data_IF_284707316469
#
_entry.id   IF_284707316469
#
_cell.length_a   1.000
_cell.length_b   1.000
_cell.length_c   1.000
_cell.angle_alpha   90.00
_cell.angle_beta   90.00
_cell.angle_gamma   90.00
#
_symmetry.space_group_name_H-M   'P 1'
#
loop_
_entity.id
_entity.type
_entity.pdbx_description
1 polymer ?
#
# COMPACT_ATOMS: atom_id res chain seq x y z
N UNK A 1 5.40 13.47 -16.05
CA UNK A 1 5.44 11.84 -15.61
C UNK A 1 5.82 11.10 -16.66
N UNK A 2 6.49 10.21 -16.35
CA UNK A 2 6.87 8.88 -17.69
C UNK A 2 6.41 7.47 -16.94
N UNK A 3 5.59 6.98 -18.00
CA UNK A 3 5.03 5.82 -17.25
C UNK A 3 5.83 4.62 -18.58
N UNK A 4 6.20 3.03 -17.53
CA UNK A 4 6.42 1.96 -18.48
C UNK A 4 4.99 1.21 -19.07
N UNK A 5 4.67 1.68 -20.35
CA UNK A 5 3.52 0.66 -21.39
C UNK A 5 3.95 -0.65 -21.14
N UNK A 6 2.86 -1.67 -20.65
CA UNK A 6 3.35 -2.94 -20.46
C UNK A 6 2.77 -4.36 -21.16
N UNK A 7 2.67 -4.39 -22.50
CA UNK A 7 1.30 -5.32 -22.80
C UNK A 7 1.41 -6.92 -22.85
N UNK A 8 0.82 -6.58 -21.17
CA UNK A 8 0.59 -7.90 -20.52
C UNK A 8 -0.78 -8.30 -20.00
N UNK A 9 -1.54 -9.43 -20.09
CA UNK A 9 -3.13 -9.89 -19.45
C UNK A 9 -2.46 -9.62 -17.73
N UNK A 10 -2.94 -7.87 -17.28
CA UNK A 10 -3.35 -7.92 -15.98
C UNK A 10 -4.53 -7.40 -15.27
N UNK A 11 -4.85 -7.81 -14.25
CA UNK A 11 -5.88 -6.98 -13.55
C UNK A 11 -6.23 -5.57 -13.04
N UNK A 12 -4.79 -4.69 -13.64
CA UNK A 12 -4.78 -3.88 -13.10
C UNK A 12 -4.30 -2.93 -14.88
N UNK A 13 -5.11 -1.48 -14.65
CA UNK A 13 -4.49 -0.60 -15.86
C UNK A 13 -3.65 0.04 -15.73
N UNK A 14 -3.01 0.42 -14.76
CA UNK A 14 -2.33 0.66 -14.04
C UNK A 14 -1.51 0.87 -12.51
N UNK A 15 -0.36 1.04 -12.72
CA UNK A 15 0.00 1.05 -11.34
C UNK A 15 1.01 2.13 -11.02
N UNK A 16 0.60 2.96 -9.99
CA UNK A 16 1.48 4.08 -9.57
C UNK A 16 2.07 4.26 -8.42
N UNK A 17 3.42 4.15 -8.35
CA UNK A 17 3.99 3.92 -7.25
C UNK A 17 4.08 5.37 -6.57
N UNK A 18 4.68 5.28 -5.52
CA UNK A 18 5.24 6.64 -4.37
C UNK A 18 5.70 7.97 -5.11
N UNK A 19 6.74 7.44 -6.00
CA UNK A 19 7.58 8.39 -6.80
C UNK A 19 6.06 9.64 -7.70
N UNK A 20 5.31 8.64 -8.60
CA UNK A 20 4.11 8.91 -9.08
C UNK A 20 3.32 9.75 -8.29
N UNK A 21 2.79 8.84 -7.04
CA UNK A 21 2.05 10.22 -6.16
C UNK A 21 2.49 11.13 -5.21
N UNK A 22 3.52 11.16 -4.99
CA UNK A 22 4.10 12.64 -4.70
C UNK A 22 3.88 13.39 -5.52
N UNK A 23 4.59 13.31 -6.89
CA UNK A 23 4.55 13.72 -8.01
C UNK A 23 2.99 14.79 -8.47
N UNK A 24 1.86 14.16 -7.92
CA UNK A 24 0.65 14.65 -8.09
C UNK A 24 0.65 15.20 -7.01
N UNK A 25 1.22 15.06 -6.17
CA UNK A 25 0.38 15.42 -4.53
C UNK A 25 -0.62 15.24 -4.18
N UNK A 26 -0.55 13.47 -4.46
CA UNK A 26 -1.68 12.77 -4.25
C UNK A 26 -1.94 12.11 -3.01
N UNK A 27 -3.55 12.46 -2.33
CA UNK A 27 -3.81 11.99 -0.79
C UNK A 27 -4.51 10.77 -1.14
N UNK A 28 -3.89 9.85 -0.01
CA UNK A 28 -4.63 8.35 -0.60
C UNK A 28 -5.51 7.96 0.68
N UNK A 29 -6.62 7.77 0.46
CA UNK A 29 -7.74 7.24 1.56
C UNK A 29 -7.78 5.76 1.43
N UNK A 30 -7.26 4.97 2.39
CA UNK A 30 -7.28 3.20 1.79
C UNK A 30 -9.11 3.13 2.34
N UNK A 31 -9.18 3.45 3.31
CA UNK A 31 -10.48 3.02 3.64
C UNK A 31 -11.76 3.45 2.85
N UNK A 32 -11.69 4.78 2.26
CA UNK A 32 -12.68 5.19 1.34
C UNK A 32 -12.15 4.80 0.05
N UNK A 33 -11.18 4.20 -0.27
CA UNK A 33 -10.64 3.48 -1.67
C UNK A 33 -10.80 4.90 -2.27
N UNK A 34 -10.25 6.27 -1.75
CA UNK A 34 -10.37 7.09 -2.86
C UNK A 34 -8.56 7.78 -2.30
N UNK A 35 -8.49 8.53 -4.39
CA UNK A 35 -7.48 9.35 -4.42
C UNK A 35 -7.56 10.36 -4.35
N UNK A 36 -7.37 11.53 -4.27
CA UNK A 36 -7.15 12.88 -4.34
C UNK A 36 -5.80 13.70 -4.58
N UNK A 37 -5.95 14.62 -5.74
CA UNK A 37 -5.00 15.14 -6.77
C UNK A 37 -5.63 16.43 -6.91
N UNK A 38 -4.46 17.68 -6.90
CA UNK A 38 -4.69 19.07 -7.29
C UNK A 38 -4.94 18.42 -8.84
N UNK A 39 -5.89 19.62 -9.39
CA UNK A 39 -5.67 19.63 -10.83
C UNK A 39 -5.85 21.07 -11.08
N UNK A 40 -5.55 21.66 -12.62
CA UNK A 40 -5.53 22.99 -12.54
C UNK A 40 -6.68 24.09 -11.98
N UNK A 41 -7.90 23.30 -12.38
CA UNK A 41 -9.18 23.91 -11.76
C UNK A 41 -10.03 23.25 -10.36
N UNK A 42 -9.69 22.52 -10.28
CA UNK A 42 -9.86 21.71 -9.06
C UNK A 42 -9.48 20.48 -8.33
N UNK A 43 -10.16 19.72 -7.49
CA UNK A 43 -9.54 18.58 -6.85
C UNK A 43 -9.87 17.43 -7.71
N UNK A 44 -9.24 16.01 -8.61
CA UNK A 44 -9.75 15.20 -9.11
C UNK A 44 -9.56 14.44 -7.84
N UNK A 45 -10.55 13.44 -8.38
CA UNK A 45 -10.86 12.39 -7.54
C UNK A 45 -11.01 10.72 -8.23
N UNK A 46 -10.25 9.77 -7.93
CA UNK A 46 -10.32 8.07 -8.22
C UNK A 46 -11.00 7.72 -7.33
N UNK A 47 -12.02 6.88 -7.60
CA UNK A 47 -12.61 5.87 -6.38
C UNK A 47 -12.14 4.26 -6.94
N UNK A 48 -11.99 3.66 -6.17
CA UNK A 48 -11.74 2.27 -6.12
C UNK A 48 -13.60 1.49 -6.26
N UNK A 49 -13.59 0.64 -7.31
CA UNK A 49 -15.06 -0.18 -6.57
C UNK A 49 -14.48 -1.28 -6.33
N UNK A 50 -15.13 -1.75 -5.37
CA UNK A 50 -14.89 -2.89 -4.39
C UNK A 50 -15.33 -3.64 -4.88
N UNK A 51 -17.21 -3.81 -5.67
CA UNK A 51 -17.24 -4.89 -6.55
C UNK A 51 -16.86 -5.11 -7.34
N UNK A 52 -15.80 -4.47 -8.53
CA UNK A 52 -15.02 -5.16 -9.39
C UNK A 52 -14.32 -5.50 -9.34
N UNK A 53 -13.44 -5.28 -7.95
CA UNK A 53 -12.36 -5.73 -7.06
C UNK A 53 -12.32 -7.02 -6.84
N UNK A 54 -13.55 -7.35 -6.32
CA UNK A 54 -13.79 -8.68 -5.80
C UNK A 54 -14.62 -9.49 -6.97
N UNK A 55 -14.63 -9.54 -7.75
CA UNK A 55 -15.02 -9.73 -8.83
C UNK A 55 -13.86 -10.16 -9.82
N UNK A 56 -12.91 -9.07 -10.18
CA UNK A 56 -11.55 -9.66 -10.38
C UNK A 56 -11.05 -10.74 -9.85
N UNK A 57 -10.77 -10.62 -8.20
CA UNK A 57 -10.00 -11.60 -7.11
C UNK A 57 -10.65 -12.83 -7.60
N UNK A 58 -11.80 -12.99 -7.65
CA UNK A 58 -13.11 -14.41 -7.62
C UNK A 58 -12.37 -14.95 -9.04
N UNK A 59 -12.83 -13.85 -10.27
CA UNK A 59 -12.28 -14.72 -11.75
C UNK A 59 -10.90 -15.09 -11.72
N UNK A 60 -10.00 -14.50 -11.17
CA UNK A 60 -8.63 -15.42 -11.23
C UNK A 60 -8.09 -16.31 -10.18
N UNK A 61 -8.62 -16.33 -8.80
CA UNK A 61 -8.90 -17.59 -8.37
C UNK A 61 -9.49 -18.68 -9.07
N UNK A 62 -10.87 -18.55 -9.44
CA UNK A 62 -11.84 -19.56 -9.89
C UNK A 62 -10.96 -19.89 -11.15
N UNK A 63 -10.18 -19.16 -12.29
CA UNK A 63 -9.88 -20.07 -13.28
C UNK A 63 -8.12 -20.45 -12.93
N UNK A 64 -7.32 -20.72 -11.69
CA UNK A 64 -6.28 -20.89 -11.48
C UNK A 64 -6.73 -22.35 -11.44
N UNK A 65 -8.30 -23.09 -11.45
CA UNK A 65 -8.14 -24.20 -11.63
C UNK A 65 -7.90 -24.96 -13.38
N UNK A 66 -7.53 -23.74 -14.39
CA UNK A 66 -7.03 -24.42 -15.36
C UNK A 66 -5.38 -23.24 -15.91
N UNK A 67 -4.36 -23.87 -15.71
CA UNK A 67 -2.89 -23.40 -15.69
C UNK A 67 -2.80 -21.80 -15.99
N UNK A 68 -2.02 -21.00 -14.74
CA UNK A 68 -1.06 -20.01 -15.04
C UNK A 68 -1.46 -18.90 -14.35
N UNK A 69 -1.06 -19.11 -13.03
CA UNK A 69 -0.84 -18.24 -12.24
C UNK A 69 0.82 -17.04 -12.74
N UNK A 70 0.14 -15.67 -13.18
CA UNK A 70 0.93 -15.02 -13.26
C UNK A 70 1.30 -14.39 -11.96
N UNK A 71 2.83 -15.14 -10.93
CA UNK A 71 2.79 -14.38 -10.12
C UNK A 71 3.53 -13.28 -10.12
N UNK A 72 2.46 -12.44 -9.29
CA UNK A 72 2.88 -11.59 -8.39
C UNK A 72 3.90 -11.49 -7.70
N UNK A 73 5.26 -11.93 -8.50
CA UNK A 73 6.60 -12.55 -7.52
C UNK A 73 6.19 -11.08 -6.41
N UNK A 74 6.34 -11.09 -5.23
CA UNK A 74 6.43 -10.02 -3.82
C UNK A 74 5.38 -10.10 -3.43
N UNK A 75 4.46 -10.28 -3.70
CA UNK A 75 3.47 -10.61 -2.75
C UNK A 75 3.67 -11.76 -1.80
N UNK A 76 4.11 -12.18 -1.00
CA UNK A 76 4.77 -12.98 0.52
C UNK A 76 3.35 -12.48 1.03
N UNK A 77 1.78 -13.57 1.20
CA UNK A 77 1.51 -13.42 2.53
C UNK A 77 1.96 -13.72 3.28
N UNK A 78 2.82 -13.37 3.88
CA UNK A 78 3.55 -13.12 5.76
C UNK A 78 2.19 -14.18 6.14
N UNK A 79 2.32 -15.74 6.28
CA UNK A 79 1.81 -16.48 6.83
C UNK A 79 2.37 -16.24 8.26
N UNK A 80 2.03 -16.00 9.30
CA UNK A 80 2.27 -15.75 10.91
C UNK A 80 3.39 -15.90 11.03
N UNK A 81 4.31 -15.20 10.56
CA UNK A 81 5.62 -14.61 10.58
C UNK A 81 5.39 -13.64 11.57
N UNK A 82 5.77 -13.14 12.88
CA UNK A 82 5.51 -12.10 13.37
C UNK A 82 6.99 -11.40 12.54
N UNK A 83 6.57 -10.24 12.56
CA UNK A 83 7.46 -9.37 12.01
C UNK A 83 8.70 -9.29 13.45
N UNK A 84 9.23 -9.96 12.81
CA UNK A 84 11.25 -9.11 13.56
C UNK A 84 11.14 -8.27 13.25
N UNK A 85 10.57 -6.91 14.52
CA UNK A 85 11.02 -5.56 14.44
C UNK A 85 12.51 -5.52 14.01
N UNK A 86 13.01 -4.97 13.01
CA UNK A 86 14.50 -4.48 12.88
C UNK A 86 14.46 -3.36 14.47
N UNK A 87 15.46 -3.95 15.04
CA UNK A 87 16.25 -2.79 15.83
C UNK A 87 16.86 -2.01 15.70
N UNK A 88 16.68 -0.60 16.52
CA UNK A 88 16.93 0.48 15.73
C UNK A 88 18.48 0.23 15.67
N UNK A 89 19.24 0.94 14.55
CA UNK A 89 20.89 0.30 14.71
C UNK A 89 21.42 1.70 15.64
N UNK A 90 20.60 2.59 15.84
CA UNK A 90 21.54 3.85 16.56
C UNK A 90 20.48 4.31 18.20
N UNK A 91 21.28 4.70 19.56
CA UNK A 91 21.02 4.35 20.37
C UNK A 91 19.61 5.61 20.82
N UNK A 92 18.29 4.95 21.36
CA UNK A 92 17.27 5.08 21.21
C UNK A 92 16.61 5.98 22.59
N UNK A 93 16.39 6.65 23.09
CA UNK A 93 15.79 7.92 24.05
C UNK A 93 14.37 7.22 24.43
N UNK A 94 13.98 7.08 25.80
CA UNK A 94 12.77 6.40 26.13
C UNK A 94 11.93 7.47 26.65
N UNK A 95 11.27 7.73 25.85
CA UNK A 95 9.98 8.57 26.26
C UNK A 95 8.84 8.57 27.23
N UNK A 96 8.60 8.60 28.22
CA UNK A 96 6.85 8.12 28.69
C UNK A 96 6.04 9.18 27.69
N UNK A 97 4.63 7.98 27.73
CA UNK A 97 3.56 8.45 27.22
C UNK A 97 2.84 9.54 28.07
N UNK A 98 2.84 8.95 29.38
CA UNK A 98 2.02 9.73 30.12
C UNK A 98 3.19 10.02 31.56
N UNK A 99 2.81 11.38 31.83
CA UNK A 99 3.78 11.67 33.33
C UNK A 99 3.61 10.77 34.12
N UNK A 100 4.78 10.09 34.84
CA UNK A 100 4.54 9.27 35.86
C UNK A 100 4.84 8.11 36.05
N UNK A 101 3.97 6.84 34.65
CA UNK A 101 3.91 6.13 34.12
C UNK A 101 5.16 5.29 32.89
N UNK A 102 5.82 4.87 33.97
CA UNK A 102 7.36 4.06 33.55
C UNK A 102 7.08 3.03 32.70
N UNK A 103 5.85 2.27 32.90
CA UNK A 103 5.56 0.79 31.98
C UNK A 103 4.94 1.46 30.43
N UNK A 104 4.59 2.56 30.10
CA UNK A 104 4.63 3.08 28.73
C UNK A 104 5.04 3.91 27.95
N UNK A 105 6.24 3.44 27.46
CA UNK A 105 7.15 4.20 26.48
C UNK A 105 7.39 4.15 25.44
N UNK A 106 7.89 5.04 24.49
CA UNK A 106 8.21 4.94 22.95
C UNK A 106 9.26 5.22 23.13
N UNK A 107 10.01 4.71 22.01
CA UNK A 107 11.83 4.70 21.42
C UNK A 107 12.06 6.23 20.63
N UNK A 108 13.32 6.88 20.63
CA UNK A 108 12.74 8.27 19.90
C UNK A 108 14.32 7.99 19.47
N UNK A 109 14.94 7.75 18.07
CA UNK A 109 16.08 7.36 17.34
C UNK A 109 16.64 9.05 17.31
N UNK A 110 17.72 9.14 17.04
CA UNK A 110 18.41 10.94 17.06
C UNK A 110 18.64 10.92 15.50
#
# INVERSE_FOLDING_TARGET
>A
MTFLAVDTPSPYNAIIGRPGLNLMEAIVSIRHLLVKFPTRFSVGEVRGDQQAARQCYRTVISDKRKDKVLPIANVELRGDMEPERPQPIEDVVQVPLEEGNTEKVFQVGS
#
